data_IF_187341743586
#
_entry.id   IF_187341743586
#
_cell.length_a   1.000
_cell.length_b   1.000
_cell.length_c   1.000
_cell.angle_alpha   90.00
_cell.angle_beta   90.00
_cell.angle_gamma   90.00
#
_symmetry.space_group_name_H-M   'P 1'
#
loop_
_entity.id
_entity.type
_entity.pdbx_description
1 polymer ?
#
# COMPACT_ATOMS: atom_id res chain seq x y z
N UNK A 1 -8.36 -8.28 17.44
CA UNK A 1 -7.20 -7.13 16.87
C UNK A 1 -7.86 -5.59 16.72
N UNK A 2 -7.25 -4.42 17.48
CA UNK A 2 -7.84 -3.41 17.16
C UNK A 2 -7.88 -2.97 15.72
N UNK A 3 -8.88 -2.11 15.28
CA UNK A 3 -9.51 -1.76 13.84
C UNK A 3 -7.51 -0.89 13.58
N UNK A 4 -7.21 0.24 14.12
CA UNK A 4 -6.34 0.79 13.96
C UNK A 4 -4.94 -0.07 13.00
N UNK A 5 -5.18 -1.61 14.23
CA UNK A 5 -3.84 -2.01 13.84
C UNK A 5 -3.87 -2.79 12.74
N UNK A 6 -4.96 -3.00 12.15
CA UNK A 6 -5.63 -4.16 11.06
C UNK A 6 -4.84 -3.22 9.77
N UNK A 7 -6.08 -1.66 9.90
CA UNK A 7 -4.98 -0.62 8.86
C UNK A 7 -3.90 -0.55 8.61
N UNK A 8 -2.70 -0.48 9.78
CA UNK A 8 -0.94 -0.45 10.02
C UNK A 8 -0.74 -1.69 9.17
N UNK A 9 -1.09 -2.77 9.50
CA UNK A 9 -0.32 -4.08 8.88
C UNK A 9 -1.33 -4.85 7.51
N UNK A 10 -2.15 -3.93 7.39
CA UNK A 10 -2.77 -4.78 6.08
C UNK A 10 -3.63 -3.74 5.06
N UNK A 11 -3.59 -2.80 5.28
CA UNK A 11 -4.11 -1.28 4.23
C UNK A 11 -3.66 -1.80 3.26
N UNK A 12 -2.54 -1.29 2.81
CA UNK A 12 -1.77 -1.28 1.49
C UNK A 12 -2.00 -2.89 0.64
N UNK A 13 -1.90 -4.01 1.54
CA UNK A 13 -1.67 -5.54 0.73
C UNK A 13 -3.72 -5.52 0.56
N UNK A 14 -3.80 -5.32 1.10
CA UNK A 14 -5.56 -5.86 1.15
C UNK A 14 -6.13 -5.28 0.21
N UNK A 15 -5.65 -3.47 0.03
CA UNK A 15 -6.01 -2.87 -1.22
C UNK A 15 -5.61 -3.98 -2.76
N UNK A 16 -4.63 -3.65 -2.65
CA UNK A 16 -3.35 -4.05 -3.71
C UNK A 16 -4.50 -5.52 -4.33
N UNK A 17 -4.53 -6.44 -3.25
CA UNK A 17 -5.24 -7.74 -3.63
C UNK A 17 -6.51 -7.48 -4.04
N UNK A 18 -7.42 -6.50 -3.34
CA UNK A 18 -8.53 -6.56 -3.80
C UNK A 18 -8.66 -6.07 -4.91
N UNK A 19 -8.19 -5.15 -5.24
CA UNK A 19 -8.50 -4.29 -6.81
C UNK A 19 -7.73 -5.43 -7.66
N UNK A 20 -7.25 -6.02 -7.57
CA UNK A 20 -6.37 -7.28 -8.29
C UNK A 20 -7.50 -8.21 -9.15
N UNK A 21 -8.23 -8.81 -7.61
CA UNK A 21 -9.21 -9.45 -7.77
C UNK A 21 -9.87 -8.85 -8.93
N UNK A 22 -10.46 -7.95 -8.08
CA UNK A 22 -11.98 -7.62 -8.69
C UNK A 22 -11.77 -7.22 -10.20
N UNK A 23 -10.33 -6.47 -10.87
CA UNK A 23 -9.95 -6.44 -12.12
C UNK A 23 -9.84 -7.49 -13.23
N UNK A 24 -9.03 -9.09 -12.41
CA UNK A 24 -9.59 -9.94 -12.86
C UNK A 24 -10.86 -10.58 -13.35
N UNK A 25 -11.65 -10.31 -12.77
CA UNK A 25 -12.95 -10.65 -12.76
C UNK A 25 -14.22 -9.54 -13.54
N UNK A 26 -13.33 -8.52 -14.13
CA UNK A 26 -13.70 -7.87 -15.09
C UNK A 26 -14.70 -6.54 -14.20
N UNK A 27 -14.53 -6.71 -12.66
CA UNK A 27 -15.58 -6.04 -11.90
C UNK A 27 -15.47 -4.30 -12.26
N UNK A 28 -14.57 -3.90 -13.17
CA UNK A 28 -14.49 -2.21 -12.98
C UNK A 28 -14.88 -1.42 -14.49
N UNK A 29 -15.17 -2.82 -15.49
CA UNK A 29 -15.56 -2.76 -16.62
C UNK A 29 -16.13 -3.64 -17.94
N UNK A 30 -16.95 -3.32 -18.89
CA UNK A 30 -17.48 -4.43 -19.95
C UNK A 30 -16.39 -4.81 -20.61
N UNK A 31 -15.05 -3.74 -20.51
CA UNK A 31 -13.97 -4.00 -21.65
C UNK A 31 -12.65 -4.55 -20.69
N UNK A 32 -11.49 -5.77 -21.59
CA UNK A 32 -10.30 -5.43 -21.11
C UNK A 32 -9.20 -4.54 -20.26
N UNK A 33 -9.43 -3.30 -20.78
CA UNK A 33 -8.91 -1.92 -21.13
C UNK A 33 -9.67 -1.23 -20.19
N UNK A 34 -10.83 -1.33 -19.91
CA UNK A 34 -11.35 -0.49 -18.86
C UNK A 34 -10.89 -1.32 -17.51
N UNK A 35 -10.84 -2.50 -17.23
CA UNK A 35 -10.25 -3.20 -16.17
C UNK A 35 -9.06 -2.84 -15.93
N UNK A 36 -8.41 -3.08 -16.92
CA UNK A 36 -6.29 -2.16 -17.19
C UNK A 36 -6.32 -1.00 -16.76
N UNK A 37 -6.87 -0.20 -16.98
CA UNK A 37 -7.13 1.32 -16.35
C UNK A 37 -7.31 1.46 -14.47
N UNK A 38 -8.06 0.56 -14.33
CA UNK A 38 -7.72 0.78 -12.92
C UNK A 38 -6.43 0.06 -12.51
N UNK A 39 -6.02 -0.74 -12.67
CA UNK A 39 -4.63 -1.17 -12.44
C UNK A 39 -4.26 -0.03 -12.54
N UNK A 40 -3.70 0.31 -13.85
CA UNK A 40 -2.73 1.67 -13.94
C UNK A 40 -3.10 3.01 -12.94
N UNK A 41 -4.09 3.29 -12.95
CA UNK A 41 -4.61 3.93 -11.81
C UNK A 41 -4.03 3.58 -10.46
N UNK A 42 -4.18 2.22 -10.19
CA UNK A 42 -3.54 1.72 -8.80
C UNK A 42 -2.41 1.74 -8.86
N UNK A 43 -1.27 1.66 -9.57
CA UNK A 43 0.02 1.27 -9.60
C UNK A 43 0.59 3.04 -9.48
N UNK A 44 0.09 4.26 -10.36
CA UNK A 44 0.48 5.28 -10.12
C UNK A 44 0.06 6.20 -8.96
N UNK A 45 -1.36 6.24 -8.35
CA UNK A 45 -2.14 7.05 -7.34
C UNK A 45 -2.21 5.97 -6.18
N UNK A 46 -2.98 5.20 -6.33
CA UNK A 46 -3.96 4.49 -5.19
C UNK A 46 -2.52 3.91 -4.34
N UNK A 47 -1.94 3.05 -4.83
CA UNK A 47 -1.15 1.92 -3.93
C UNK A 47 0.28 3.27 -3.44
N UNK A 48 1.11 3.71 -4.24
CA UNK A 48 1.92 4.61 -2.87
C UNK A 48 0.90 5.53 -2.39
N UNK A 49 -0.16 6.22 -2.25
CA UNK A 49 -1.40 6.67 -1.04
C UNK A 49 -1.13 5.72 -0.07
N UNK A 50 -1.79 4.64 -0.12
CA UNK A 50 -1.87 3.92 1.02
C UNK A 50 -0.92 3.20 1.69
N UNK A 51 0.45 3.20 0.88
CA UNK A 51 1.63 3.32 1.94
C UNK A 51 2.37 3.99 2.57
N UNK A 52 2.18 5.41 1.76
CA UNK A 52 1.99 6.79 2.61
C UNK A 52 1.02 6.67 4.29
N UNK A 53 -0.18 6.16 3.89
CA UNK A 53 -0.72 5.67 4.80
C UNK A 53 -1.04 5.04 5.69
N UNK A 54 0.03 4.20 5.63
CA UNK A 54 0.31 3.17 6.03
C UNK A 54 1.34 3.67 7.15
N UNK A 55 2.53 4.11 6.90
CA UNK A 55 3.79 4.84 7.32
C UNK A 55 3.33 5.61 8.23
N UNK A 56 2.03 6.34 7.73
CA UNK A 56 1.67 7.80 8.93
C UNK A 56 1.40 6.76 10.48
N UNK A 57 0.59 5.81 9.52
CA UNK A 57 -0.60 4.93 11.16
C UNK A 57 0.31 4.61 11.78
N UNK A 58 1.21 4.03 11.16
CA UNK A 58 2.22 2.92 11.97
C UNK A 58 3.04 3.44 12.85
N UNK A 59 3.97 5.25 11.94
CA UNK A 59 4.06 5.71 13.00
C UNK A 59 3.60 6.96 14.75
N UNK A 60 2.37 6.94 13.72
CA UNK A 60 1.67 7.42 15.09
C UNK A 60 1.73 6.69 16.24
N UNK A 61 0.94 5.68 15.70
CA UNK A 61 0.66 4.57 16.82
C UNK A 61 1.93 3.86 17.40
N UNK A 62 3.25 3.99 17.17
CA UNK A 62 4.65 3.51 17.61
C UNK A 62 4.85 2.25 17.29
N UNK A 63 3.83 1.52 16.49
CA UNK A 63 3.73 0.40 15.87
C UNK A 63 5.03 0.00 15.36
N UNK A 64 6.02 -1.02 14.91
CA UNK A 64 7.18 -1.74 14.60
C UNK A 64 6.66 -1.75 12.80
N UNK A 65 7.71 -0.74 12.17
CA UNK A 65 7.17 -0.73 10.77
C UNK A 65 7.69 -1.51 10.03
N UNK A 66 8.98 -2.30 10.19
CA UNK A 66 8.78 -3.89 9.37
C UNK A 66 8.00 -4.96 9.05
N UNK A 67 7.54 -5.23 10.25
CA UNK A 67 6.39 -6.30 9.68
C UNK A 67 5.17 -5.67 8.63
N UNK A 68 4.34 -4.30 9.04
CA UNK A 68 3.66 -4.16 7.75
C UNK A 68 4.39 -3.66 6.19
N UNK A 69 5.44 -3.14 6.34
CA UNK A 69 6.12 -3.11 5.61
C UNK A 69 6.59 -4.68 4.27
N UNK A 70 7.07 -5.34 5.27
CA UNK A 70 7.12 -6.91 4.52
C UNK A 70 6.26 -7.60 4.07
N UNK A 71 4.50 -7.29 4.97
CA UNK A 71 3.59 -7.95 4.73
C UNK A 71 3.12 -6.85 3.04
N UNK A 72 3.31 -5.88 3.01
CA UNK A 72 2.58 -4.93 1.81
C UNK A 72 3.52 -5.12 0.16
N UNK A 73 4.99 -5.25 0.74
CA UNK A 73 5.84 -5.61 -0.34
C UNK A 73 5.67 -7.28 -0.94
N UNK A 74 5.47 -7.93 0.23
CA UNK A 74 4.82 -9.34 -0.34
C UNK A 74 3.40 -9.32 -1.33
N UNK A 75 2.49 -9.05 -0.81
CA UNK A 75 1.65 -8.44 -1.63
C UNK A 75 1.13 -7.89 -3.17
N UNK A 76 2.25 -6.79 -3.04
CA UNK A 76 2.63 -6.22 -4.05
C UNK A 76 3.39 -7.25 -5.26
N UNK A 77 4.70 -8.22 -4.60
CA UNK A 77 4.64 -9.40 -5.73
C UNK A 77 3.50 -10.42 -5.76
N UNK A 78 2.52 -10.78 -4.82
CA UNK A 78 2.02 -11.59 -4.91
C UNK A 78 0.94 -10.61 -6.32
N UNK A 79 0.76 -9.63 -6.18
CA UNK A 79 -0.41 -9.11 -7.13
C UNK A 79 0.20 -8.94 -8.74
N UNK A 80 1.96 -8.42 -8.76
CA UNK A 80 2.41 -8.77 -10.10
C UNK A 80 2.37 -9.94 -11.05
N UNK A 81 2.79 -10.89 -10.09
CA UNK A 81 2.06 -12.28 -10.59
C UNK A 81 1.10 -12.59 -11.15
N UNK A 82 -0.29 -12.05 -10.17
CA UNK A 82 -1.40 -12.52 -10.40
C UNK A 82 -2.00 -11.95 -11.78
N UNK A 83 -0.95 -10.70 -11.83
CA UNK A 83 -1.52 -9.89 -13.54
C UNK A 83 -0.76 -10.34 -14.00
N UNK A 84 0.15 -11.27 -14.17
CA UNK A 84 1.66 -11.41 -14.79
C UNK A 84 2.08 -9.76 -15.41
N UNK A 85 2.23 -8.71 -14.50
CA UNK A 85 2.77 -7.47 -14.74
C UNK A 85 4.14 -7.76 -14.93
N UNK A 86 5.41 -6.97 -15.92
CA UNK A 86 6.41 -6.79 -15.67
C UNK A 86 7.05 -5.60 -14.79
N UNK A 87 6.46 -4.70 -14.08
CA UNK A 87 6.90 -3.51 -13.75
C UNK A 87 7.07 -3.44 -12.21
N UNK A 88 7.74 -4.37 -12.08
CA UNK A 88 8.73 -4.36 -10.59
C UNK A 88 9.02 -3.03 -10.05
N UNK A 89 9.85 -2.23 -10.70
CA UNK A 89 10.44 -1.16 -10.04
C UNK A 89 9.32 -0.43 -9.49
N UNK A 90 7.92 -0.73 -9.23
CA UNK A 90 7.42 0.58 -8.61
C UNK A 90 7.39 0.40 -7.41
N UNK A 91 7.78 -0.88 -7.11
CA UNK A 91 7.91 -1.21 -5.45
C UNK A 91 8.81 -0.10 -4.54
N UNK A 92 9.67 0.55 -5.79
CA UNK A 92 11.12 1.22 -4.98
C UNK A 92 9.83 3.01 -4.35
N UNK A 93 8.78 3.61 -5.36
CA UNK A 93 8.44 4.04 -5.08
C UNK A 93 7.28 4.19 -4.10
N UNK A 94 6.65 2.66 -3.93
CA UNK A 94 6.18 2.90 -2.99
C UNK A 94 6.23 2.85 -1.22
N UNK A 95 7.63 1.54 -1.73
CA UNK A 95 9.05 2.19 0.08
C UNK A 95 9.23 3.43 0.42
N UNK A 96 9.49 4.27 -0.95
CA UNK A 96 9.59 5.60 -0.34
C UNK A 96 8.64 6.52 0.24
N UNK A 97 7.03 5.94 -0.26
CA UNK A 97 5.97 7.12 0.11
C UNK A 97 5.85 6.42 1.61
N UNK A 98 5.90 4.92 2.09
CA UNK A 98 5.77 4.88 3.50
C UNK A 98 6.95 5.15 3.76
N UNK A 99 8.19 5.64 3.43
CA UNK A 99 9.37 6.05 5.12
C UNK A 99 8.97 7.19 4.66
N UNK A 100 8.57 7.75 3.93
CA UNK A 100 8.00 9.88 3.86
C UNK A 100 6.95 9.89 5.20
N UNK A 101 5.76 8.98 4.65
CA UNK A 101 4.79 8.48 6.02
C UNK A 101 5.60 8.52 7.29
N UNK A 102 6.33 7.71 7.74
CA UNK A 102 6.51 7.38 8.43
C UNK A 102 8.18 8.23 8.80
N UNK A 103 8.39 8.59 8.86
CA UNK A 103 9.76 9.82 9.38
C UNK A 103 9.19 11.30 9.39
N UNK A 104 8.21 11.88 8.69
CA UNK A 104 7.38 12.77 9.07
C UNK A 104 6.66 12.86 10.25
N UNK A 105 5.96 12.20 10.42
CA UNK A 105 5.59 11.28 11.68
C UNK A 105 6.11 11.31 12.94
N UNK A 106 7.09 10.49 12.50
CA UNK A 106 8.23 10.49 13.84
C UNK A 106 9.07 11.60 14.06
N UNK A 107 9.16 12.86 13.17
CA UNK A 107 9.55 13.89 13.86
C UNK A 107 8.06 14.65 13.95
N UNK A 108 7.44 14.60 13.54
CA UNK A 108 5.99 15.63 14.76
C UNK A 108 5.73 15.27 15.66
N UNK A 109 5.71 13.73 16.03
CA UNK A 109 5.81 13.08 17.57
C UNK A 109 6.95 13.63 18.53
N UNK A 110 8.43 13.69 17.72
CA UNK A 110 9.11 14.13 18.56
C UNK A 110 9.43 15.97 18.95
N UNK A 111 8.89 16.48 17.93
CA UNK A 111 8.55 17.95 18.15
C UNK A 111 7.34 18.17 18.83
N UNK A 112 6.43 17.04 19.18
CA UNK A 112 5.36 17.15 20.25
C UNK A 112 5.46 16.55 21.56
N UNK A 113 6.54 16.17 21.93
CA UNK A 113 6.80 15.68 23.07
C UNK A 113 6.30 14.20 23.01
N UNK A 114 5.55 13.55 22.30
CA UNK A 114 4.72 12.55 22.41
C UNK A 114 5.57 11.22 22.12
N UNK A 115 6.30 10.63 22.85
CA UNK A 115 7.04 9.34 22.36
C UNK A 115 6.45 8.26 23.03
#
# INVERSE_FOLDING_TARGET
MNGNKLACFFLPAFTMLAVSAIALLGGFGDTVEDNGQFILFGLYLLYPVVFLYQGFVCALRGYPWLHPLIISVLAFFIMIFMLQLQTYTYIIYYVIAFAIGYLLTLGIRKMRGTN
#
